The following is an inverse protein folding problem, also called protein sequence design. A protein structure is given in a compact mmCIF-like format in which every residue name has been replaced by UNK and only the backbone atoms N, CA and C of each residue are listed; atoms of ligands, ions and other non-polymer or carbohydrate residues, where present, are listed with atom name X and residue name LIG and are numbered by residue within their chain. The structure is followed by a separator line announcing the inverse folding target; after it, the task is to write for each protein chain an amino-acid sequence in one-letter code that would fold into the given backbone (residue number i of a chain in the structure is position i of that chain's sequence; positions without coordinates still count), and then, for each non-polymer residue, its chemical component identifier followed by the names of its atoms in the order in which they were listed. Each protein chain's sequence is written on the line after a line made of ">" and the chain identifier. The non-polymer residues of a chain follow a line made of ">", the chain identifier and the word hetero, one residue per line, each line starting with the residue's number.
data_IF_111154018965
#
_entry.id   IF_111154018965
#
_cell.length_a   1.000
_cell.length_b   1.000
_cell.length_c   1.000
_cell.angle_alpha   90.00
_cell.angle_beta   90.00
_cell.angle_gamma   90.00
#
_symmetry.space_group_name_H-M   'P 1'
#
loop_
_entity.id
_entity.type
_entity.pdbx_description
1 polymer ?
#
# COMPACT_ATOMS: atom_id res chain seq x y z
N UNK A 1 -10.08 -25.72 -21.25
CA UNK A 1 -10.74 -25.26 -20.37
C UNK A 1 -11.32 -26.41 -19.53
N UNK A 2 -10.92 -27.78 -19.06
CA UNK A 2 -11.39 -28.50 -18.08
C UNK A 2 -10.91 -28.47 -16.62
N UNK A 3 -9.70 -28.26 -16.74
CA UNK A 3 -9.10 -27.67 -15.63
C UNK A 3 -9.44 -26.85 -14.27
N UNK A 4 -10.45 -25.89 -14.56
CA UNK A 4 -11.00 -25.15 -13.87
C UNK A 4 -12.49 -25.39 -13.15
N UNK A 5 -12.94 -26.42 -13.98
CA UNK A 5 -13.94 -26.80 -12.88
C UNK A 5 -14.18 -27.07 -11.87
N UNK A 6 -13.10 -28.48 -11.79
CA UNK A 6 -13.07 -29.50 -10.34
C UNK A 6 -12.49 -28.44 -9.42
N UNK A 7 -11.87 -26.80 -9.23
CA UNK A 7 -11.75 -26.72 -8.07
C UNK A 7 -12.80 -25.71 -7.40
N UNK A 8 -14.06 -25.59 -8.24
CA UNK A 8 -14.77 -24.66 -7.72
C UNK A 8 -16.15 -25.11 -7.23
N UNK A 9 -15.70 -26.69 -7.29
CA UNK A 9 -16.53 -27.55 -6.33
C UNK A 9 -16.23 -28.02 -5.45
N UNK A 10 -14.84 -27.98 -4.98
CA UNK A 10 -14.61 -28.66 -4.00
C UNK A 10 -14.29 -27.34 -2.96
N UNK A 11 -14.37 -25.93 -3.12
CA UNK A 11 -15.11 -24.82 -2.20
C UNK A 11 -16.30 -24.70 -1.72
N UNK A 12 -17.41 -25.23 -2.54
CA UNK A 12 -18.84 -25.29 -1.68
C UNK A 12 -19.20 -26.23 -0.91
N UNK A 13 -18.31 -27.46 -1.20
CA UNK A 13 -18.83 -28.64 -0.01
C UNK A 13 -18.01 -28.22 1.34
N UNK A 14 -17.26 -27.05 1.99
CA UNK A 14 -16.30 -26.59 3.06
C UNK A 14 -17.07 -25.99 3.97
N UNK A 15 -18.18 -25.02 3.25
CA UNK A 15 -18.95 -24.08 3.66
C UNK A 15 -20.19 -23.94 3.60
N UNK A 16 -20.95 -25.51 3.91
CA UNK A 16 -22.68 -25.84 4.21
C UNK A 16 -22.45 -25.10 5.84
N UNK A 17 -22.69 -24.04 6.35
CA UNK A 17 -22.71 -23.38 7.53
C UNK A 17 -24.98 -23.46 7.47
N UNK A 18 -25.23 -24.92 8.21
CA UNK A 18 -26.84 -24.30 8.66
C UNK A 18 -27.00 -23.62 9.01
N UNK A 19 -28.55 -22.86 8.30
CA UNK A 19 -28.99 -21.59 8.53
C UNK A 19 -29.55 -21.63 10.18
N UNK A 20 -28.68 -20.87 11.46
CA UNK A 20 -29.35 -20.34 12.22
C UNK A 20 -30.89 -19.73 12.53
N UNK A 21 -31.97 -20.81 12.82
CA UNK A 21 -33.27 -20.27 13.70
C UNK A 21 -33.33 -19.14 14.42
N UNK A 22 -33.27 -18.31 14.16
CA UNK A 22 -34.09 -17.23 15.06
C UNK A 22 -35.02 -17.03 15.58
N UNK A 23 -34.91 -17.48 16.73
CA UNK A 23 -36.53 -17.11 17.68
C UNK A 23 -36.94 -15.86 18.13
N UNK A 24 -37.79 -15.21 17.51
CA UNK A 24 -38.52 -13.93 16.94
C UNK A 24 -39.38 -13.84 18.87
N UNK A 25 -38.46 -12.59 19.64
CA UNK A 25 -38.98 -12.30 20.98
C UNK A 25 -39.23 -10.59 20.54
N UNK A 26 -40.68 -10.60 21.22
CA UNK A 26 -41.17 -9.37 21.48
C UNK A 26 -41.65 -8.80 20.86
N UNK A 27 -43.15 -8.53 20.69
CA UNK A 27 -43.98 -7.67 20.12
C UNK A 27 -44.81 -6.91 21.29
N UNK A 28 -45.06 -5.16 21.07
CA UNK A 28 -45.75 -4.72 21.99
C UNK A 28 -46.34 -3.15 21.32
N UNK A 29 -47.66 -2.74 20.26
CA UNK A 29 -48.26 -2.46 20.33
C UNK A 29 -48.29 -1.10 20.94
N UNK A 30 -49.12 0.13 20.65
CA UNK A 30 -50.57 -0.07 20.17
C UNK A 30 -50.81 1.86 19.45
N UNK A 31 -51.70 1.63 18.38
CA UNK A 31 -52.36 3.25 18.08
C UNK A 31 -51.79 4.35 17.65
N UNK A 32 -52.46 5.34 17.32
CA UNK A 32 -53.57 5.57 16.00
C UNK A 32 -53.35 6.56 14.98
N UNK A 33 -54.11 6.73 13.86
CA UNK A 33 -54.77 7.76 12.95
C UNK A 33 -54.11 8.99 12.63
N UNK A 34 -54.94 9.07 10.91
CA UNK A 34 -54.74 9.92 10.05
C UNK A 34 -53.66 10.31 9.38
N UNK A 35 -53.43 10.79 8.22
CA UNK A 35 -54.22 10.87 6.63
C UNK A 35 -53.60 11.29 5.96
N UNK A 36 -53.82 10.56 4.64
CA UNK A 36 -53.85 11.27 3.17
C UNK A 36 -52.04 11.40 2.62
N UNK A 37 -51.97 10.73 1.11
CA UNK A 37 -51.22 10.71 0.59
C UNK A 37 -51.19 9.56 -0.35
N UNK A 38 -51.05 9.19 -1.76
CA UNK A 38 -50.91 8.31 -2.44
C UNK A 38 -49.82 8.71 -3.73
N UNK A 39 -48.86 8.57 -4.07
CA UNK A 39 -48.29 8.37 -5.11
C UNK A 39 -47.02 7.94 -5.47
N UNK A 40 -47.08 6.53 -5.90
CA UNK A 40 -46.22 5.97 -6.95
C UNK A 40 -44.76 5.94 -6.76
N UNK A 41 -44.49 4.48 -7.33
CA UNK A 41 -43.35 4.00 -8.23
C UNK A 41 -41.54 4.50 -7.93
N UNK A 42 -40.77 3.61 -7.41
CA UNK A 42 -39.88 2.71 -8.38
C UNK A 42 -39.04 2.59 -7.64
N UNK A 43 -38.68 0.94 -8.08
CA UNK A 43 -37.09 0.19 -7.65
C UNK A 43 -37.16 -0.26 -6.60
N UNK A 44 -36.57 -1.66 -6.26
CA UNK A 44 -35.83 -2.53 -6.22
C UNK A 44 -34.32 -2.43 -6.40
N UNK A 45 -33.19 -2.14 -5.64
CA UNK A 45 -32.27 -2.64 -6.16
C UNK A 45 -31.45 -3.03 -4.97
N UNK A 46 -31.59 -4.60 -4.70
CA UNK A 46 -30.56 -5.34 -4.51
C UNK A 46 -29.22 -4.79 -4.49
N UNK A 47 -28.08 -4.70 -3.78
CA UNK A 47 -26.64 -4.63 -3.60
C UNK A 47 -25.99 -5.19 -2.34
N UNK A 48 -25.98 -6.39 -2.96
CA UNK A 48 -24.40 -6.94 -2.91
C UNK A 48 -23.37 -6.34 -2.68
N UNK A 49 -23.04 -6.38 -1.22
CA UNK A 49 -21.83 -5.90 -0.22
C UNK A 49 -20.70 -6.79 -1.14
N UNK A 50 -20.46 -6.14 -2.13
CA UNK A 50 -18.53 -6.83 -2.31
C UNK A 50 -17.69 -6.69 -1.86
N UNK A 51 -17.64 -8.14 -1.56
CA UNK A 51 -16.52 -8.21 -0.72
C UNK A 51 -15.12 -7.80 -1.48
N UNK A 52 -14.61 -6.53 -1.39
CA UNK A 52 -13.27 -6.04 -2.33
C UNK A 52 -12.18 -6.96 -1.57
N UNK A 53 -11.51 -7.66 -2.61
CA UNK A 53 -10.45 -8.35 -2.15
C UNK A 53 -9.80 -7.21 -2.13
N UNK A 54 -9.07 -6.87 -0.79
CA UNK A 54 -7.99 -5.72 -0.48
C UNK A 54 -6.84 -6.50 -1.16
N UNK A 55 -6.70 -5.77 -2.49
CA UNK A 55 -5.31 -5.85 -3.51
C UNK A 55 -4.07 -4.92 -2.71
N UNK A 56 -3.58 -5.70 -1.66
CA UNK A 56 -2.45 -5.00 -0.86
C UNK A 56 -1.45 -4.23 -1.85
N UNK A 57 -1.40 -2.63 -1.87
CA UNK A 57 -0.30 -2.39 -2.54
C UNK A 57 1.13 -3.06 -3.04
N UNK A 58 1.65 -2.52 -3.97
CA UNK A 58 2.78 -2.80 -3.89
C UNK A 58 3.94 -2.13 -2.54
N UNK A 59 3.63 -1.06 -2.22
CA UNK A 59 4.54 -0.76 -1.31
C UNK A 59 3.96 -1.00 -0.25
N UNK A 60 2.71 -1.92 0.46
CA UNK A 60 2.50 -2.51 1.97
C UNK A 60 3.60 -3.86 1.45
N UNK A 61 3.49 -4.29 0.25
CA UNK A 61 4.96 -5.23 0.57
C UNK A 61 6.32 -5.88 0.38
N UNK A 62 6.86 -4.22 0.71
CA UNK A 62 8.03 -3.86 0.98
C UNK A 62 8.59 -3.60 2.49
N UNK A 63 9.61 -4.10 3.21
CA UNK A 63 9.74 -3.99 3.87
C UNK A 63 11.25 -3.13 4.29
N UNK A 64 11.03 -2.22 5.40
CA UNK A 64 12.27 -1.55 5.65
C UNK A 64 12.70 -1.92 6.72
N UNK A 65 14.05 -2.33 6.38
CA UNK A 65 15.01 -2.38 7.29
C UNK A 65 15.23 -1.45 8.58
N UNK A 66 15.54 -2.35 10.20
CA UNK A 66 15.76 -1.23 11.47
C UNK A 66 17.15 -0.50 11.28
N UNK A 67 18.05 -1.71 10.19
CA UNK A 67 19.46 -0.65 9.96
C UNK A 67 19.58 0.55 9.91
N UNK A 68 20.40 1.34 10.01
CA UNK A 68 20.92 2.60 9.78
C UNK A 68 20.97 2.81 8.47
N UNK A 69 20.33 4.24 7.99
CA UNK A 69 20.49 4.39 6.43
C UNK A 69 21.99 4.53 6.29
N UNK A 70 22.22 3.93 4.95
CA UNK A 70 23.50 3.73 4.18
C UNK A 70 24.26 4.81 4.11
N UNK A 71 25.33 4.99 4.74
CA UNK A 71 26.32 6.57 4.47
C UNK A 71 25.64 7.33 5.40
N UNK A 72 24.74 7.72 5.95
CA UNK A 72 23.73 8.47 6.58
C UNK A 72 24.91 9.87 6.91
N UNK A 73 25.68 10.19 7.65
CA UNK A 73 26.75 11.12 7.29
C UNK A 73 27.01 11.64 6.12
N UNK A 74 27.19 11.09 5.16
CA UNK A 74 27.72 11.80 3.50
C UNK A 74 26.44 12.23 3.19
N UNK A 75 25.30 11.43 2.92
CA UNK A 75 24.00 11.61 2.77
C UNK A 75 23.08 12.76 3.33
N UNK A 76 23.71 12.83 4.42
CA UNK A 76 23.19 14.17 5.37
C UNK A 76 23.63 15.23 5.28
N UNK A 77 25.13 15.25 4.89
CA UNK A 77 25.74 16.39 4.52
C UNK A 77 25.38 17.45 3.09
N UNK A 78 25.25 15.88 2.28
CA UNK A 78 24.62 16.44 0.57
C UNK A 78 23.38 16.81 0.27
N UNK A 79 22.90 16.24 1.26
CA UNK A 79 20.96 16.06 0.62
C UNK A 79 20.07 16.91 2.30
N UNK A 80 20.64 16.20 3.59
CA UNK A 80 19.65 16.50 4.67
C UNK A 80 19.64 17.76 5.39
N UNK A 81 20.93 18.23 5.16
CA UNK A 81 21.08 19.64 5.48
C UNK A 81 20.03 21.10 4.18
N UNK A 82 20.16 20.34 3.39
CA UNK A 82 19.65 21.70 2.50
C UNK A 82 18.13 21.11 2.54
N UNK A 83 17.32 20.22 2.83
CA UNK A 83 16.01 19.73 3.38
C UNK A 83 15.98 20.44 4.37
N UNK A 84 16.92 21.20 5.29
CA UNK A 84 16.39 21.61 6.63
C UNK A 84 16.60 20.90 7.67
N UNK A 85 16.93 19.46 7.78
CA UNK A 85 16.92 18.48 8.59
C UNK A 85 18.41 19.20 9.80
N UNK A 86 17.98 19.44 10.99
CA UNK A 86 19.22 19.72 11.47
C UNK A 86 20.23 18.86 11.97
N UNK A 87 19.46 17.42 12.12
CA UNK A 87 20.78 16.66 12.46
C UNK A 87 20.65 14.97 11.64
N UNK A 88 21.25 13.98 11.56
CA UNK A 88 21.64 13.15 11.14
C UNK A 88 20.08 11.91 11.53
N UNK A 89 20.05 12.00 12.55
CA UNK A 89 18.84 11.23 13.28
C UNK A 89 17.38 11.67 12.94
N UNK A 90 17.48 12.75 12.66
CA UNK A 90 16.07 13.56 12.37
C UNK A 90 15.97 13.25 10.53
N UNK A 91 16.80 13.74 9.97
CA UNK A 91 17.05 13.38 8.58
C UNK A 91 16.70 11.54 8.31
N UNK A 92 16.96 10.35 9.39
CA UNK A 92 17.02 9.37 9.00
C UNK A 92 15.93 9.19 9.45
N UNK A 93 14.73 9.82 10.70
CA UNK A 93 13.52 9.60 10.83
C UNK A 93 12.59 9.71 9.78
N UNK A 94 12.88 11.22 9.33
CA UNK A 94 12.01 11.62 8.41
C UNK A 94 11.96 11.06 6.98
N UNK A 95 13.13 10.18 6.41
CA UNK A 95 12.75 9.13 5.59
C UNK A 95 12.12 7.85 5.43
N UNK A 96 12.05 7.40 6.90
CA UNK A 96 11.42 6.20 7.24
C UNK A 96 9.96 6.88 7.47
N UNK A 97 9.92 7.87 7.90
CA UNK A 97 8.15 8.24 7.83
C UNK A 97 7.63 8.83 6.69
N UNK A 98 8.57 9.35 5.66
CA UNK A 98 8.52 9.35 4.30
C UNK A 98 7.76 8.01 3.74
N UNK A 99 8.74 6.81 3.85
CA UNK A 99 7.85 5.94 3.77
C UNK A 99 6.59 5.18 4.17
N UNK A 100 6.85 5.27 5.56
CA UNK A 100 5.04 4.60 5.86
C UNK A 100 4.13 5.61 5.70
N UNK A 101 4.24 7.20 5.38
CA UNK A 101 2.99 7.82 4.86
C UNK A 101 2.49 7.29 3.63
N UNK A 102 3.37 7.21 2.45
CA UNK A 102 3.04 7.11 1.57
C UNK A 102 3.59 5.94 0.76
N UNK A 103 3.53 4.49 1.47
CA UNK A 103 3.70 4.01 0.89
C UNK A 103 2.49 3.00 0.12
N UNK A 104 1.11 3.67 0.07
CA UNK A 104 -0.15 2.90 -0.62
C UNK A 104 -0.09 3.96 -1.69
N UNK A 105 0.45 4.92 -1.73
CA UNK A 105 -0.04 6.03 -2.79
C UNK A 105 1.05 6.37 -3.90
N UNK A 106 2.26 6.16 -3.31
CA UNK A 106 3.32 7.15 -3.80
C UNK A 106 3.50 6.06 -5.26
N UNK A 107 4.65 6.68 -6.37
CA UNK A 107 4.80 6.01 -7.30
C UNK A 107 6.09 5.45 -6.75
N UNK A 108 5.95 3.90 -6.98
CA UNK A 108 7.07 3.00 -6.85
C UNK A 108 7.90 2.43 -8.21
N UNK A 109 8.95 2.46 -8.25
CA UNK A 109 10.06 1.78 -9.35
C UNK A 109 11.05 0.71 -8.48
N UNK A 110 10.94 0.00 -9.39
CA UNK A 110 12.31 -0.90 -8.83
C UNK A 110 12.99 -0.92 -10.27
N UNK A 111 14.80 -0.93 -10.20
CA UNK A 111 15.50 -0.33 -11.05
C UNK A 111 16.98 -0.99 -10.17
N UNK A 112 17.82 -1.14 -11.47
CA UNK A 112 19.03 -1.95 -10.68
C UNK A 112 20.10 -0.31 -10.95
N UNK A 113 20.53 -0.55 -9.44
CA UNK A 113 21.84 0.82 -9.63
C UNK A 113 23.21 0.32 -10.50
N UNK A 114 22.87 1.64 -11.42
CA UNK A 114 23.86 1.91 -12.68
C UNK A 114 25.44 2.54 -12.05
N UNK A 115 26.03 1.61 -11.54
CA UNK A 115 27.34 2.21 -11.33
C UNK A 115 28.07 0.82 -11.15
N UNK A 116 29.00 0.82 -12.05
CA UNK A 116 30.17 0.02 -11.88
C UNK A 116 31.03 0.18 -10.51
N UNK A 117 30.75 0.87 -9.77
CA UNK A 117 31.52 0.75 -8.44
C UNK A 117 30.41 1.26 -7.04
N UNK A 118 31.23 0.63 -5.97
CA UNK A 118 30.63 0.54 -4.73
C UNK A 118 29.68 -0.32 -4.07
N UNK A 119 29.25 -0.20 -3.23
CA UNK A 119 28.86 -1.76 -2.61
C UNK A 119 27.41 -1.73 -3.36
N UNK A 120 26.74 -0.79 -3.68
CA UNK A 120 25.14 -0.88 -4.39
C UNK A 120 25.15 -1.30 -5.98
N UNK A 121 26.07 -1.15 -6.45
CA UNK A 121 26.35 -2.09 -7.79
C UNK A 121 26.01 -3.19 -8.23
N UNK A 122 24.99 -3.08 -9.04
CA UNK A 122 23.95 -4.18 -9.76
C UNK A 122 23.25 -4.41 -8.76
N UNK A 123 22.94 -3.84 -7.81
CA UNK A 123 21.82 -4.33 -6.71
C UNK A 123 20.73 -3.60 -6.99
N UNK A 124 19.59 -4.57 -6.98
CA UNK A 124 17.96 -4.25 -7.44
C UNK A 124 17.43 -3.08 -5.96
N UNK A 125 16.80 -1.65 -6.35
CA UNK A 125 16.85 -1.03 -5.79
C UNK A 125 15.12 -0.45 -5.57
N UNK A 126 14.20 -0.08 -4.88
CA UNK A 126 13.06 0.20 -4.69
C UNK A 126 13.42 2.14 -4.50
N UNK A 127 12.49 2.53 -5.41
CA UNK A 127 12.64 4.07 -5.51
C UNK A 127 11.14 4.55 -5.23
N UNK A 128 11.20 5.27 -3.93
CA UNK A 128 9.69 5.60 -3.58
C UNK A 128 9.79 7.06 -4.23
N UNK A 129 8.62 7.94 -4.57
CA UNK A 129 8.39 9.10 -5.19
C UNK A 129 6.93 9.65 -4.49
N UNK A 130 7.37 10.86 -3.89
CA UNK A 130 6.00 11.69 -3.72
C UNK A 130 6.57 13.21 -3.69
N UNK A 131 5.94 14.01 -4.10
CA UNK A 131 6.07 15.25 -3.88
C UNK A 131 7.04 16.25 -4.10
N UNK A 132 7.72 15.48 -4.79
CA UNK A 132 9.04 16.13 -5.42
C UNK A 132 10.23 15.70 -4.88
N UNK A 133 10.00 14.70 -3.63
CA UNK A 133 11.24 13.75 -3.24
C UNK A 133 11.12 12.49 -3.44
N UNK A 134 12.18 11.77 -3.36
CA UNK A 134 12.90 10.40 -3.42
C UNK A 134 13.40 9.68 -2.50
N UNK A 135 13.02 8.38 -2.11
CA UNK A 135 13.93 7.44 -1.47
C UNK A 135 14.12 6.21 -1.83
N UNK A 136 15.23 5.95 -1.64
CA UNK A 136 15.97 5.14 -2.48
C UNK A 136 15.76 3.89 -1.45
N UNK A 137 15.87 2.20 -1.15
CA UNK A 137 15.75 1.40 -0.70
C UNK A 137 16.33 0.28 -1.21
N UNK A 138 17.33 -0.32 -0.93
CA UNK A 138 17.64 -1.89 -1.48
C UNK A 138 17.16 -2.81 -1.35
N UNK A 139 16.55 -3.84 -2.36
CA UNK A 139 15.45 -4.59 -2.57
C UNK A 139 15.76 -5.72 -1.84
N UNK A 140 16.82 -5.97 -1.26
CA UNK A 140 17.37 -7.14 -0.81
C UNK A 140 16.96 -7.07 0.68
N UNK A 141 17.71 -5.66 1.27
CA UNK A 141 18.23 -6.18 2.20
C UNK A 141 16.83 -4.86 3.41
N UNK A 142 16.44 -4.52 2.97
CA UNK A 142 15.26 -3.32 2.91
C UNK A 142 15.87 -1.92 3.76
N UNK A 143 17.57 -2.12 3.32
CA UNK A 143 18.41 -0.90 3.67
C UNK A 143 17.70 0.61 3.11
N UNK A 144 17.34 1.50 3.80
CA UNK A 144 17.23 2.96 3.34
C UNK A 144 18.86 3.17 2.80
N UNK A 145 18.78 3.66 1.44
CA UNK A 145 20.01 3.92 0.95
C UNK A 145 20.28 5.50 0.55
N UNK A 146 19.24 5.88 0.28
CA UNK A 146 19.33 7.73 0.44
C UNK A 146 17.64 8.55 0.04
N UNK A 147 17.64 9.91 0.55
CA UNK A 147 16.55 10.44 0.90
C UNK A 147 16.76 12.33 0.35
N UNK A 148 16.18 11.71 -0.48
CA UNK A 148 16.35 13.64 -0.89
C UNK A 148 15.52 14.21 -1.48
N UNK A 149 15.16 15.61 -2.06
CA UNK A 149 14.69 16.42 -3.22
C UNK A 149 15.09 16.51 -4.55
N UNK A 150 14.33 15.55 -5.01
CA UNK A 150 14.21 15.87 -6.23
C UNK A 150 13.69 14.08 -6.81
N UNK A 151 13.67 14.19 -8.56
CA UNK A 151 12.91 12.71 -9.37
C UNK A 151 13.63 12.54 -10.23
N UNK A 152 14.97 12.41 -10.07
CA UNK A 152 15.74 11.62 -11.15
C UNK A 152 16.14 10.31 -10.64
N UNK A 153 16.15 9.88 -12.07
CA UNK A 153 16.27 8.05 -12.00
C UNK A 153 17.66 7.75 -13.28
N UNK A 154 18.47 8.75 -13.40
CA UNK A 154 19.52 8.53 -14.19
C UNK A 154 20.87 7.91 -13.32
N UNK A 155 20.56 7.59 -12.29
CA UNK A 155 21.34 6.52 -11.49
C UNK A 155 20.65 4.98 -11.70
N UNK A 156 19.82 5.00 -12.19
CA UNK A 156 19.25 3.46 -12.73
C UNK A 156 19.09 3.09 -14.19
N UNK A 157 19.25 1.83 -14.25
CA UNK A 157 18.89 1.08 -15.41
C UNK A 157 17.94 -0.01 -14.99
N UNK A 158 17.08 -0.48 -16.45
CA UNK A 158 16.37 -1.36 -16.05
C UNK A 158 15.09 -1.23 -15.28
N UNK A 159 14.24 0.01 -15.26
CA UNK A 159 13.75 0.69 -14.27
C UNK A 159 12.21 0.39 -14.80
N UNK A 160 11.46 -0.39 -13.86
CA UNK A 160 9.97 -0.24 -14.05
C UNK A 160 9.19 0.24 -12.86
N UNK A 161 8.17 0.68 -13.44
CA UNK A 161 6.86 1.32 -12.45
C UNK A 161 6.61 -0.18 -11.62
N UNK A 162 6.39 -0.18 -10.40
CA UNK A 162 5.42 -1.09 -9.94
C UNK A 162 4.07 -0.86 -9.02
N UNK A 163 3.93 0.67 -9.02
CA UNK A 163 2.87 1.50 -9.04
C UNK A 163 2.94 2.97 -8.85
#
# INVERSE_FOLDING_TARGET
>A
FSQLNELVDICKAKYAVDPVVVKKAGNVAEATKDGAGVKALTESTTGVEEVEAITKSAGESIKVSEEKMYQLGKHFNKHGRDMGYAGKAEYEAAARKFFEKNKETAEIYEGIWNSSRGAQSGQVQIVVRQNGKQLIINKETGQIIDFYEGTSLDGFINIERIQ
#
